data_IF_425180191310
#
_entry.id   IF_425180191310
#
_cell.length_a   1.000
_cell.length_b   1.000
_cell.length_c   1.000
_cell.angle_alpha   90.00
_cell.angle_beta   90.00
_cell.angle_gamma   90.00
#
_symmetry.space_group_name_H-M   'P 1'
#
loop_
_entity.id
_entity.type
_entity.pdbx_description
1 polymer ?
#
# COMPACT_ATOMS: atom_id res chain seq x y z
N UNK A 1 78.86 5.09 -54.34
CA UNK A 1 78.92 4.59 -52.74
C UNK A 1 78.21 5.53 -52.31
N UNK A 2 77.22 5.45 -51.56
CA UNK A 2 76.14 5.75 -50.63
C UNK A 2 76.19 6.87 -49.94
N UNK A 3 75.30 7.61 -49.39
CA UNK A 3 73.75 7.47 -49.33
C UNK A 3 73.18 8.99 -48.88
N UNK A 4 71.71 8.97 -49.49
CA UNK A 4 70.72 10.15 -49.19
C UNK A 4 70.27 9.96 -47.66
N UNK A 5 69.89 10.42 -46.91
CA UNK A 5 68.95 10.43 -45.86
C UNK A 5 67.93 11.73 -46.17
N UNK A 6 67.47 10.52 -46.29
CA UNK A 6 65.45 11.74 -46.57
C UNK A 6 65.09 11.69 -45.01
N UNK A 7 64.34 12.63 -44.67
CA UNK A 7 63.47 13.13 -43.69
C UNK A 7 61.95 12.99 -43.63
N UNK A 8 61.45 11.70 -43.03
CA UNK A 8 60.29 11.15 -42.50
C UNK A 8 59.38 11.88 -41.75
N UNK A 9 58.94 13.27 -42.30
CA UNK A 9 57.61 13.56 -41.07
C UNK A 9 56.60 12.78 -41.30
N UNK A 10 56.01 12.16 -40.35
CA UNK A 10 54.46 11.20 -40.23
C UNK A 10 53.97 12.19 -39.22
N UNK A 11 53.01 12.37 -40.18
CA UNK A 11 51.91 13.55 -39.15
C UNK A 11 50.66 12.15 -38.94
N UNK A 12 50.75 11.91 -37.55
CA UNK A 12 49.39 11.54 -36.56
C UNK A 12 48.24 11.74 -36.54
N UNK A 13 47.23 11.61 -37.69
CA UNK A 13 45.86 12.45 -37.11
C UNK A 13 45.13 11.46 -36.25
N UNK A 14 45.23 11.74 -35.03
CA UNK A 14 44.47 11.19 -33.89
C UNK A 14 42.88 11.60 -34.31
N UNK A 15 41.92 10.85 -34.82
CA UNK A 15 40.42 11.16 -34.63
C UNK A 15 40.29 10.45 -33.75
N UNK A 16 39.87 11.68 -32.54
CA UNK A 16 38.97 11.30 -31.55
C UNK A 16 37.59 10.96 -32.07
N UNK A 17 37.58 9.91 -32.16
CA UNK A 17 36.22 9.34 -31.96
C UNK A 17 35.08 10.12 -30.67
N UNK A 18 34.37 11.33 -30.56
CA UNK A 18 33.59 11.57 -29.03
C UNK A 18 32.15 10.12 -29.84
N UNK A 19 31.77 9.42 -29.41
CA UNK A 19 30.74 8.63 -29.51
C UNK A 19 30.09 9.03 -28.26
N UNK A 20 29.05 9.98 -28.45
CA UNK A 20 27.54 10.73 -28.06
C UNK A 20 27.01 9.45 -28.10
N UNK A 21 27.12 9.55 -26.74
CA UNK A 21 26.58 8.13 -25.99
C UNK A 21 25.05 9.15 -25.98
N UNK A 22 24.25 9.42 -26.65
CA UNK A 22 22.82 9.38 -26.56
C UNK A 22 22.11 8.75 -25.53
N UNK A 23 21.97 8.63 -24.00
CA UNK A 23 21.67 7.36 -23.66
C UNK A 23 20.06 7.74 -24.09
N UNK A 24 19.61 6.38 -24.99
CA UNK A 24 18.02 6.40 -25.68
C UNK A 24 17.49 6.35 -24.40
N UNK A 25 16.35 7.46 -23.89
CA UNK A 25 15.84 7.60 -23.16
C UNK A 25 14.21 7.15 -23.78
N UNK A 26 13.39 6.45 -23.01
CA UNK A 26 11.70 6.29 -23.81
C UNK A 26 11.22 7.52 -22.66
N UNK A 27 10.41 8.42 -23.32
CA UNK A 27 9.39 9.55 -22.57
C UNK A 27 8.49 9.13 -22.82
N UNK A 28 7.47 9.20 -22.00
CA UNK A 28 5.91 8.90 -21.84
C UNK A 28 5.67 9.93 -21.51
N UNK A 29 4.17 10.60 -22.26
CA UNK A 29 3.57 11.40 -21.88
C UNK A 29 1.76 11.20 -21.52
N UNK A 30 1.64 11.77 -20.39
CA UNK A 30 0.21 11.49 -20.14
C UNK A 30 -0.49 13.39 -20.19
N UNK A 31 -1.61 13.75 -20.62
CA UNK A 31 -1.67 14.98 -21.04
C UNK A 31 -3.19 15.32 -20.78
N UNK A 32 -3.78 16.32 -19.70
CA UNK A 32 -5.19 16.93 -19.84
C UNK A 32 -6.02 17.04 -21.12
N UNK A 33 -4.91 17.36 -22.24
CA UNK A 33 -5.41 17.53 -23.61
C UNK A 33 -5.82 16.18 -24.62
N UNK A 34 -5.35 15.31 -23.80
CA UNK A 34 -5.68 13.70 -24.74
C UNK A 34 -4.57 12.78 -24.50
N UNK A 35 -3.50 13.39 -24.35
CA UNK A 35 -2.25 11.99 -24.63
C UNK A 35 -2.54 11.19 -23.25
N UNK A 36 -2.13 10.03 -23.55
CA UNK A 36 -2.41 8.82 -22.37
C UNK A 36 -1.11 7.61 -22.65
N UNK A 37 -0.58 7.79 -21.93
CA UNK A 37 0.87 7.41 -21.88
C UNK A 37 1.25 6.74 -23.08
N UNK A 38 1.53 8.13 -23.73
CA UNK A 38 1.84 7.80 -25.76
C UNK A 38 3.54 7.93 -25.77
N UNK A 39 4.22 6.76 -25.99
CA UNK A 39 5.74 7.38 -26.00
C UNK A 39 6.37 8.64 -26.73
N UNK A 40 7.18 9.25 -26.75
CA UNK A 40 7.15 10.85 -27.32
C UNK A 40 8.67 10.65 -28.04
N UNK A 41 8.36 10.00 -29.77
CA UNK A 41 9.78 9.32 -29.68
C UNK A 41 10.32 10.89 -30.48
N UNK A 42 9.78 12.18 -30.55
CA UNK A 42 10.34 13.54 -31.04
C UNK A 42 10.26 14.43 -29.88
N UNK A 43 10.98 13.64 -28.90
CA UNK A 43 11.66 14.37 -27.64
C UNK A 43 12.47 15.04 -28.25
N UNK A 44 12.36 16.53 -28.39
CA UNK A 44 13.83 17.14 -28.14
C UNK A 44 14.23 18.53 -27.07
N UNK A 45 15.48 18.56 -26.96
CA UNK A 45 15.69 19.61 -26.00
C UNK A 45 15.41 21.04 -26.22
N UNK A 46 14.83 21.51 -25.29
CA UNK A 46 14.33 22.97 -25.85
C UNK A 46 15.22 23.85 -25.53
N UNK A 47 15.67 24.87 -26.48
CA UNK A 47 16.56 25.91 -26.13
C UNK A 47 16.26 26.54 -24.32
N UNK A 48 15.48 26.54 -24.40
CA UNK A 48 14.89 27.14 -22.83
C UNK A 48 14.07 25.95 -22.31
N UNK A 49 15.36 25.80 -21.00
CA UNK A 49 14.94 24.55 -19.90
C UNK A 49 16.01 25.12 -18.97
N UNK A 50 15.30 23.81 -17.60
CA UNK A 50 15.40 23.90 -16.46
C UNK A 50 16.35 22.78 -16.47
N UNK A 51 17.41 22.96 -15.26
CA UNK A 51 18.41 21.98 -15.26
C UNK A 51 17.96 20.99 -14.27
N UNK A 52 17.55 19.44 -14.11
CA UNK A 52 17.57 18.72 -13.09
C UNK A 52 18.63 17.48 -13.30
N UNK A 53 19.08 17.45 -12.13
CA UNK A 53 20.58 16.73 -11.67
C UNK A 53 19.99 15.46 -10.89
N UNK A 54 20.39 14.15 -11.23
CA UNK A 54 20.31 12.99 -10.28
C UNK A 54 21.51 12.88 -9.05
N UNK A 55 21.63 12.40 -8.38
CA UNK A 55 22.31 12.21 -7.15
C UNK A 55 22.09 10.73 -6.88
N UNK A 56 23.15 9.82 -7.58
CA UNK A 56 23.17 8.38 -7.13
C UNK A 56 23.74 8.44 -6.43
N UNK A 57 24.26 9.10 -5.75
CA UNK A 57 25.17 8.53 -3.86
C UNK A 57 24.54 8.89 -3.21
N UNK A 58 23.50 9.89 -3.25
CA UNK A 58 22.30 9.92 -1.97
C UNK A 58 21.31 9.22 -1.78
N UNK A 59 21.04 8.10 -2.07
CA UNK A 59 19.86 6.81 -1.91
C UNK A 59 18.82 7.20 -0.89
N UNK A 60 17.52 6.62 -1.30
CA UNK A 60 16.37 7.25 -0.67
C UNK A 60 16.06 5.86 -0.38
N UNK A 61 14.29 6.09 0.28
CA UNK A 61 13.81 5.20 0.51
C UNK A 61 13.95 3.75 -0.78
N UNK A 62 13.54 2.25 -0.73
CA UNK A 62 13.39 1.51 -1.44
C UNK A 62 11.58 1.62 -1.79
N UNK A 63 11.06 1.79 -2.90
CA UNK A 63 10.19 1.58 -3.34
C UNK A 63 9.45 0.10 -3.18
N UNK A 64 8.03 -0.02 -2.41
CA UNK A 64 7.63 -1.71 -1.96
C UNK A 64 6.81 -1.95 -3.48
N UNK A 65 5.96 -0.82 -4.22
CA UNK A 65 5.02 -1.02 -5.27
C UNK A 65 4.08 -0.02 -5.06
N UNK A 66 3.23 -0.12 -6.15
CA UNK A 66 2.13 0.75 -6.71
C UNK A 66 0.90 -0.31 -6.70
N UNK A 67 0.11 0.03 -6.65
CA UNK A 67 -1.77 -0.49 -6.68
C UNK A 67 -2.68 0.25 -6.25
N UNK A 68 -3.78 -1.00 -5.95
CA UNK A 68 -5.51 -0.27 -5.19
C UNK A 68 -5.61 -1.60 -4.74
N UNK A 69 -7.05 -0.84 -4.08
CA UNK A 69 -7.68 -2.27 -3.51
C UNK A 69 -8.33 -2.96 -3.91
N UNK A 70 -8.46 -4.50 -3.38
CA UNK A 70 -9.26 -5.44 -4.12
C UNK A 70 -10.81 -5.61 -2.99
N UNK A 71 -11.53 -4.49 -3.21
CA UNK A 71 -12.52 -4.41 -2.45
C UNK A 71 -14.08 -5.34 -2.68
N UNK A 72 -14.67 -5.88 -2.10
CA UNK A 72 -15.85 -6.50 -2.24
C UNK A 72 -16.75 -5.50 -3.62
N UNK A 73 -16.69 -4.47 -3.41
CA UNK A 73 -17.50 -3.60 -4.56
C UNK A 73 -16.94 -3.50 -5.75
N UNK A 74 -14.99 -3.76 -5.86
CA UNK A 74 -14.66 -3.67 -6.96
C UNK A 74 -14.74 -5.03 -7.50
N UNK A 75 -14.66 -6.25 -6.48
CA UNK A 75 -14.90 -7.55 -7.33
C UNK A 75 -16.08 -7.84 -7.81
N UNK A 76 -17.61 -7.01 -6.78
CA UNK A 76 -18.38 -7.31 -7.42
C UNK A 76 -18.93 -6.65 -8.87
N UNK A 77 -18.68 -5.58 -8.64
CA UNK A 77 -18.46 -4.57 -10.39
C UNK A 77 -17.80 -5.39 -11.65
N UNK A 78 -16.38 -5.83 -10.91
CA UNK A 78 -15.79 -6.88 -12.39
C UNK A 78 -16.83 -8.00 -12.29
N UNK A 79 -17.18 -8.87 -11.80
CA UNK A 79 -17.93 -10.25 -11.78
C UNK A 79 -19.43 -9.59 -12.68
N UNK A 80 -19.95 -8.73 -12.93
CA UNK A 80 -20.85 -8.10 -13.90
C UNK A 80 -20.64 -7.95 -15.02
N UNK A 81 -19.22 -7.50 -15.37
CA UNK A 81 -19.08 -7.66 -17.00
C UNK A 81 -18.64 -8.99 -17.66
N UNK A 82 -18.82 -8.88 -18.81
CA UNK A 82 -18.84 -9.92 -19.70
C UNK A 82 -17.40 -10.50 -19.68
N UNK A 83 -16.70 -11.94 -19.68
CA UNK A 83 -15.85 -12.40 -19.22
C UNK A 83 -14.32 -11.66 -20.27
N UNK A 84 -14.67 -11.11 -21.40
CA UNK A 84 -13.61 -10.40 -22.00
C UNK A 84 -13.32 -9.25 -21.52
N UNK A 85 -14.57 -8.01 -21.17
CA UNK A 85 -14.15 -6.86 -20.42
C UNK A 85 -13.39 -7.48 -19.14
N UNK A 86 -13.68 -8.10 -18.46
CA UNK A 86 -13.34 -8.72 -17.41
C UNK A 86 -11.59 -8.80 -17.28
N UNK A 87 -11.22 -9.30 -18.35
CA UNK A 87 -10.04 -10.32 -18.74
C UNK A 87 -9.34 -8.64 -19.22
N UNK A 88 -9.58 -7.57 -19.79
CA UNK A 88 -9.03 -6.26 -20.23
C UNK A 88 -8.82 -5.65 -19.10
N UNK A 89 -9.62 -5.41 -17.91
CA UNK A 89 -9.41 -4.79 -16.78
C UNK A 89 -8.14 -4.95 -16.08
N UNK A 90 -8.49 -6.59 -15.83
CA UNK A 90 -7.35 -7.25 -15.17
C UNK A 90 -5.84 -6.91 -15.69
N UNK A 91 -5.94 -7.18 -17.12
CA UNK A 91 -4.63 -6.95 -17.78
C UNK A 91 -4.24 -5.59 -17.68
N UNK A 92 -4.75 -4.47 -18.13
CA UNK A 92 -4.81 -3.09 -17.51
C UNK A 92 -3.90 -3.25 -16.58
N UNK A 93 -4.27 -3.56 -15.41
CA UNK A 93 -3.93 -3.23 -14.07
C UNK A 93 -3.04 -4.01 -13.77
N UNK A 94 -2.89 -5.02 -13.79
CA UNK A 94 -1.92 -6.22 -13.76
C UNK A 94 -0.83 -6.84 -14.41
N UNK A 95 -1.24 -6.82 -15.66
CA UNK A 95 -0.58 -7.07 -16.66
C UNK A 95 0.63 -6.78 -17.29
N UNK A 96 1.77 -7.09 -18.16
CA UNK A 96 2.80 -6.15 -17.80
C UNK A 96 3.04 -5.30 -18.74
N UNK A 97 2.16 -5.05 -20.09
CA UNK A 97 1.51 -4.02 -21.12
C UNK A 97 1.01 -2.71 -19.78
N UNK A 98 0.10 -3.45 -19.21
CA UNK A 98 -0.47 -2.38 -18.03
C UNK A 98 0.18 -1.35 -17.18
N UNK A 99 -0.84 -1.23 -16.16
CA UNK A 99 -0.07 -0.22 -15.11
C UNK A 99 0.95 -1.05 -14.43
N UNK A 100 0.54 -2.72 -14.16
CA UNK A 100 1.71 -3.79 -13.48
C UNK A 100 2.05 -3.45 -11.79
N UNK A 101 0.89 -3.44 -11.48
CA UNK A 101 0.56 -3.44 -10.05
C UNK A 101 1.35 -4.21 -9.41
N UNK A 102 1.89 -4.00 -8.30
CA UNK A 102 2.85 -5.08 -7.56
C UNK A 102 2.38 -4.08 -5.89
N UNK A 103 1.67 -3.95 -5.38
CA UNK A 103 0.93 -3.78 -4.24
C UNK A 103 -0.28 -3.25 -4.18
N UNK A 104 -1.28 -4.60 -3.45
CA UNK A 104 -2.67 -4.31 -3.30
C UNK A 104 -2.93 -4.70 -2.03
N UNK A 105 -3.93 -3.92 -1.83
CA UNK A 105 -4.92 -3.60 -0.40
C UNK A 105 -5.80 -4.91 -0.45
N UNK A 106 -6.37 -5.69 1.00
CA UNK A 106 -7.24 -6.08 0.76
C UNK A 106 -7.93 -5.79 2.20
N UNK A 107 -9.43 -5.53 2.38
CA UNK A 107 -10.09 -5.79 4.11
C UNK A 107 -10.37 -7.23 4.76
N UNK A 108 -10.46 -7.08 5.81
CA UNK A 108 -10.30 -8.12 6.80
C UNK A 108 -11.68 -7.99 7.54
N UNK A 109 -12.94 -8.67 7.44
CA UNK A 109 -14.22 -8.38 7.48
C UNK A 109 -15.17 -7.87 6.38
N UNK A 110 -16.08 -7.34 6.80
CA UNK A 110 -16.52 -6.20 5.85
C UNK A 110 -15.87 -4.77 6.07
N UNK A 111 -16.06 -3.78 4.85
CA UNK A 111 -15.94 -2.63 4.93
C UNK A 111 -17.30 -1.61 4.04
N UNK A 112 -17.06 -0.35 4.37
CA UNK A 112 -18.49 0.33 3.55
C UNK A 112 -17.89 0.31 2.20
N UNK A 113 -16.77 -0.66 1.34
CA UNK A 113 -17.18 -0.91 0.28
C UNK A 113 -17.32 -2.77 -0.23
N UNK A 114 -18.38 -3.37 0.92
CA UNK A 114 -18.95 -4.26 1.07
C UNK A 114 -20.00 -4.30 0.83
N UNK A 115 -21.32 -5.30 0.31
CA UNK A 115 -22.62 -4.95 -0.08
C UNK A 115 -23.22 -5.27 1.36
N UNK A 116 -23.07 -5.54 2.43
CA UNK A 116 -23.65 -5.73 3.58
C UNK A 116 -22.06 -6.10 4.73
N UNK A 117 -22.44 -6.00 6.04
CA UNK A 117 -21.91 -6.51 7.07
C UNK A 117 -21.72 -7.83 7.26
N UNK A 118 -20.13 -8.19 7.31
CA UNK A 118 -19.73 -9.41 7.54
C UNK A 118 -18.73 -9.30 8.54
N UNK A 119 -18.00 -10.80 9.18
CA UNK A 119 -17.21 -11.00 9.69
C UNK A 119 -16.85 -12.41 9.52
N UNK A 120 -15.84 -12.39 9.53
CA UNK A 120 -14.99 -13.95 9.48
C UNK A 120 -15.13 -15.02 10.56
N UNK A 121 -15.78 -14.37 11.79
CA UNK A 121 -15.67 -14.87 13.06
C UNK A 121 -17.45 -15.04 13.05
N UNK A 122 -18.43 -15.50 12.69
CA UNK A 122 -19.49 -15.66 13.00
C UNK A 122 -20.08 -16.01 14.04
N UNK A 123 -19.56 -16.98 15.04
CA UNK A 123 -20.15 -17.19 16.11
C UNK A 123 -19.85 -16.69 17.52
N UNK A 124 -20.84 -16.18 18.32
CA UNK A 124 -20.71 -15.12 19.51
C UNK A 124 -19.93 -16.09 20.23
N UNK A 125 -18.84 -15.61 21.40
CA UNK A 125 -18.53 -15.70 22.11
C UNK A 125 -16.92 -17.26 21.61
N UNK A 126 -17.10 -17.37 20.46
CA UNK A 126 -15.80 -18.70 19.54
C UNK A 126 -14.77 -17.99 19.74
N UNK A 127 -14.02 -17.79 21.32
CA UNK A 127 -12.56 -16.49 21.44
C UNK A 127 -11.23 -17.63 20.51
N UNK A 128 -11.29 -19.24 20.34
CA UNK A 128 -10.82 -20.29 19.96
C UNK A 128 -11.04 -19.66 18.48
N UNK A 129 -11.66 -19.28 17.66
CA UNK A 129 -12.12 -18.69 16.21
C UNK A 129 -12.01 -20.49 15.65
N UNK A 130 -12.75 -21.50 16.11
CA UNK A 130 -12.79 -22.65 15.41
C UNK A 130 -14.09 -22.46 14.42
N UNK A 131 -14.79 -21.63 13.82
CA UNK A 131 -15.59 -21.52 12.82
C UNK A 131 -15.37 -20.27 12.44
N UNK A 132 -13.94 -19.73 11.83
CA UNK A 132 -13.28 -19.26 11.42
C UNK A 132 -13.32 -19.35 9.93
N UNK A 133 -13.95 -18.40 9.17
CA UNK A 133 -14.13 -18.80 7.35
C UNK A 133 -13.87 -16.98 6.75
N UNK A 134 -13.31 -17.73 5.86
CA UNK A 134 -13.33 -16.75 5.09
C UNK A 134 -14.40 -16.96 3.18
N UNK A 135 -15.38 -17.28 4.14
CA UNK A 135 -16.57 -17.74 2.82
C UNK A 135 -16.69 -17.10 2.21
N UNK A 136 -17.33 -15.43 2.95
CA UNK A 136 -17.61 -14.44 2.17
C UNK A 136 -17.04 -14.11 0.81
N UNK A 137 -15.62 -14.13 1.16
CA UNK A 137 -14.46 -13.83 -0.11
C UNK A 137 -14.34 -14.25 -1.18
N UNK A 138 -14.92 -15.75 -1.37
CA UNK A 138 -15.13 -16.81 -2.22
C UNK A 138 -15.19 -16.27 -3.02
N UNK A 139 -16.44 -15.67 -3.44
CA UNK A 139 -17.19 -15.42 -4.69
C UNK A 139 -16.36 -14.15 -5.38
N UNK A 140 -16.46 -13.77 -4.94
CA UNK A 140 -15.71 -12.55 -5.22
C UNK A 140 -14.03 -12.04 -5.76
N UNK A 141 -13.72 -11.33 -4.33
CA UNK A 141 -12.39 -10.69 -3.51
C UNK A 141 -11.44 -12.31 -4.22
N UNK A 142 -11.41 -13.76 -3.77
CA UNK A 142 -10.33 -14.42 -3.90
C UNK A 142 -10.56 -14.73 -5.61
N UNK A 143 -11.60 -15.04 -6.57
CA UNK A 143 -11.39 -14.69 -8.04
C UNK A 143 -11.07 -13.56 -8.91
N UNK A 144 -11.11 -12.82 -8.01
CA UNK A 144 -10.71 -11.62 -8.75
C UNK A 144 -8.90 -11.36 -8.33
N UNK A 145 -8.68 -11.69 -6.78
CA UNK A 145 -7.00 -11.96 -6.62
C UNK A 145 -6.84 -12.59 -7.94
N UNK A 146 -7.21 -14.42 -7.74
CA UNK A 146 -6.55 -15.34 -8.94
C UNK A 146 -6.87 -14.81 -10.36
N UNK A 147 -7.57 -13.79 -10.90
CA UNK A 147 -7.25 -13.31 -12.32
C UNK A 147 -6.02 -12.62 -12.57
N UNK A 148 -5.79 -11.88 -11.58
CA UNK A 148 -4.84 -10.85 -10.81
C UNK A 148 -3.35 -11.38 -11.02
N UNK A 149 -3.49 -12.26 -10.24
CA UNK A 149 -1.81 -13.44 -10.04
C UNK A 149 -1.82 -13.99 -11.84
N UNK A 150 -2.90 -14.65 -12.27
CA UNK A 150 -2.66 -15.25 -13.39
C UNK A 150 -1.93 -14.69 -14.70
N UNK A 151 -1.82 -13.25 -14.84
CA UNK A 151 -1.71 -12.09 -14.96
C UNK A 151 -0.33 -11.28 -14.86
N UNK A 152 -0.54 -11.27 -13.70
CA UNK A 152 1.22 -10.50 -12.93
C UNK A 152 2.25 -11.45 -13.02
N UNK A 153 3.27 -11.14 -14.18
CA UNK A 153 4.06 -12.19 -14.20
C UNK A 153 5.29 -11.81 -13.24
N UNK A 154 5.32 -10.61 -12.77
CA UNK A 154 6.20 -10.35 -11.13
C UNK A 154 5.64 -10.52 -10.30
N UNK A 155 4.57 -10.72 -9.80
CA UNK A 155 3.64 -10.97 -8.93
C UNK A 155 3.58 -9.38 -8.02
N UNK A 156 2.80 -8.92 -7.18
CA UNK A 156 2.57 -8.62 -6.55
C UNK A 156 1.95 -8.47 -4.56
N UNK A 157 2.50 -7.75 -4.17
CA UNK A 157 2.09 -7.97 -2.83
C UNK A 157 0.83 -7.49 -2.13
N UNK A 158 0.15 -8.16 -1.31
CA UNK A 158 -0.72 -8.23 -0.74
C UNK A 158 -0.45 -7.34 0.85
N UNK A 159 -1.59 -6.60 1.24
CA UNK A 159 -1.69 -6.11 2.81
C UNK A 159 -3.32 -6.52 2.86
N UNK A 160 -3.82 -6.84 4.17
CA UNK A 160 -4.90 -6.78 4.48
C UNK A 160 -5.05 -6.04 5.54
N UNK A 161 -6.15 -5.11 6.09
CA UNK A 161 -6.69 -4.23 7.02
C UNK A 161 -7.73 -4.23 7.48
N UNK A 162 -8.26 -4.68 8.71
CA UNK A 162 -9.41 -4.89 9.06
C UNK A 162 -10.18 -3.63 9.56
N UNK A 163 -11.94 -2.87 9.19
CA UNK A 163 -12.35 -1.59 9.62
C UNK A 163 -13.08 -2.18 10.92
N UNK A 164 -13.01 -3.26 11.39
CA UNK A 164 -13.80 -3.74 12.70
C UNK A 164 -13.63 -5.26 13.02
N UNK A 165 -13.40 -5.16 14.01
CA UNK A 165 -13.82 -6.44 14.82
C UNK A 165 -14.99 -7.16 14.71
N UNK A 166 -15.80 -8.31 14.94
CA UNK A 166 -17.39 -8.84 14.89
C UNK A 166 -17.82 -8.43 16.15
N UNK A 167 -19.21 -7.36 16.23
CA UNK A 167 -20.18 -7.03 17.34
C UNK A 167 -19.23 -7.54 18.54
N UNK A 168 -19.49 -8.97 18.88
CA UNK A 168 -19.39 -9.42 19.76
C UNK A 168 -18.37 -9.26 20.44
N UNK A 169 -17.05 -9.14 20.24
CA UNK A 169 -15.77 -8.42 20.49
C UNK A 169 -15.88 -7.08 20.80
N UNK A 170 -16.89 -6.28 20.74
CA UNK A 170 -16.75 -4.85 20.64
C UNK A 170 -17.50 -4.22 22.19
N UNK A 171 -16.90 -3.47 22.53
CA UNK A 171 -17.80 -2.78 24.13
C UNK A 171 -19.30 -2.40 23.63
N UNK A 172 -19.63 -1.99 22.31
CA UNK A 172 -21.08 -1.07 22.06
C UNK A 172 -21.26 -2.37 21.10
N UNK A 173 -21.20 -3.74 21.01
CA UNK A 173 -21.75 -4.47 19.91
C UNK A 173 -22.15 -4.26 19.04
N UNK A 174 -22.13 -3.04 18.03
CA UNK A 174 -21.91 -2.81 16.56
C UNK A 174 -20.70 -3.19 15.61
N UNK A 175 -20.75 -3.00 14.77
CA UNK A 175 -20.17 -2.75 13.30
C UNK A 175 -19.54 -1.60 13.45
N UNK A 176 -20.16 -0.48 13.69
CA UNK A 176 -19.62 1.51 13.59
C UNK A 176 -19.03 1.57 15.14
N UNK A 177 -18.03 2.49 14.89
CA UNK A 177 -17.49 2.58 15.92
C UNK A 177 -17.40 1.75 17.11
N UNK A 178 -16.77 1.94 18.57
CA UNK A 178 -16.94 1.47 19.67
C UNK A 178 -15.22 0.68 19.60
N UNK A 179 -14.90 -0.17 20.66
CA UNK A 179 -13.51 -0.24 21.23
C UNK A 179 -13.38 -2.07 20.77
N UNK A 180 -12.74 -2.88 20.94
CA UNK A 180 -12.20 -3.64 21.16
C UNK A 180 -12.26 -4.01 22.32
N UNK A 181 -12.86 -5.30 23.05
CA UNK A 181 -12.72 -5.59 24.55
C UNK A 181 -11.87 -5.85 25.04
N UNK A 182 -10.52 -5.40 25.92
CA UNK A 182 -9.02 -5.99 26.31
C UNK A 182 -9.41 -7.99 26.63
N UNK A 183 -10.42 -8.44 26.65
CA UNK A 183 -10.53 -9.82 27.02
C UNK A 183 -10.42 -10.34 25.55
N UNK A 184 -10.39 -10.23 24.75
CA UNK A 184 -10.64 -10.62 23.30
C UNK A 184 -9.69 -9.96 22.67
N UNK A 185 -8.18 -9.40 23.36
CA UNK A 185 -6.73 -9.29 22.42
C UNK A 185 -6.31 -10.40 22.12
N UNK A 186 -6.13 -11.59 23.20
CA UNK A 186 -5.74 -12.77 22.23
C UNK A 186 -6.30 -13.55 20.92
N UNK A 187 -8.16 -13.00 20.81
CA UNK A 187 -8.80 -13.58 20.22
C UNK A 187 -8.43 -13.38 18.67
N UNK A 188 -8.40 -11.98 18.97
CA UNK A 188 -8.01 -11.11 17.39
C UNK A 188 -6.55 -11.25 17.19
N UNK A 189 -6.07 -11.37 17.61
CA UNK A 189 -4.46 -11.83 17.51
C UNK A 189 -4.48 -12.95 16.63
N UNK A 190 -5.25 -14.16 17.39
CA UNK A 190 -5.66 -15.03 16.44
C UNK A 190 -5.94 -15.31 15.11
N UNK A 191 -7.08 -14.38 15.56
CA UNK A 191 -7.68 -13.83 13.94
C UNK A 191 -6.77 -13.41 12.97
N UNK A 192 -5.87 -12.57 12.73
CA UNK A 192 -4.97 -11.95 11.97
C UNK A 192 -3.97 -13.74 11.29
N UNK A 193 -3.33 -14.76 12.49
CA UNK A 193 -3.01 -15.81 12.34
C UNK A 193 -3.74 -16.66 11.15
N UNK A 194 -5.08 -16.93 11.50
CA UNK A 194 -6.13 -17.82 10.56
C UNK A 194 -6.34 -16.78 9.43
N UNK A 195 -6.29 -15.76 9.67
CA UNK A 195 -6.70 -14.54 8.31
C UNK A 195 -5.03 -15.19 6.91
N UNK A 196 -4.07 -14.96 7.75
CA UNK A 196 -3.29 -15.40 6.67
C UNK A 196 -3.07 -17.18 6.28
N UNK A 197 -3.49 -17.73 7.09
CA UNK A 197 -3.55 -19.24 7.03
C UNK A 197 -4.81 -19.74 5.44
N UNK A 198 -5.67 -18.80 5.62
CA UNK A 198 -6.52 -19.02 4.80
C UNK A 198 -6.53 -18.79 3.71
N UNK A 199 -6.24 -17.35 3.56
CA UNK A 199 -5.69 -17.02 2.26
C UNK A 199 -4.52 -17.76 1.55
N UNK A 200 -3.64 -18.53 2.71
CA UNK A 200 -2.71 -18.98 2.21
C UNK A 200 -3.41 -20.72 1.48
N UNK A 201 -4.11 -21.31 2.25
CA UNK A 201 -4.90 -22.29 1.40
C UNK A 201 -5.84 -22.28 0.15
N UNK A 202 -5.88 -20.85 -0.06
CA UNK A 202 -6.47 -20.15 -1.24
C UNK A 202 -5.47 -20.07 -2.46
N UNK A 203 -3.57 -20.43 -2.25
CA UNK A 203 -3.04 -19.35 -2.87
C UNK A 203 -2.72 -18.38 -2.78
N UNK A 204 -3.04 -17.59 -2.24
CA UNK A 204 -3.08 -15.89 -1.85
C UNK A 204 -1.87 -15.81 -0.65
N UNK A 205 -0.98 -15.09 -0.96
CA UNK A 205 0.01 -15.35 -0.05
C UNK A 205 -0.08 -13.48 0.51
N UNK A 206 -0.28 -13.30 1.71
CA UNK A 206 -0.35 -12.01 2.58
C UNK A 206 1.18 -11.89 2.81
N UNK A 207 1.35 -10.22 2.39
CA UNK A 207 2.67 -9.97 2.74
C UNK A 207 2.59 -8.95 3.85
N UNK A 208 1.78 -8.81 4.74
CA UNK A 208 1.10 -7.79 5.90
C UNK A 208 0.01 -7.80 6.24
N UNK A 209 0.55 -6.38 7.10
CA UNK A 209 -1.21 -6.01 7.98
C UNK A 209 -1.35 -4.44 8.22
N UNK A 210 -2.14 -3.45 7.57
CA UNK A 210 -2.36 -2.61 9.20
C UNK A 210 -3.33 -3.65 10.10
N UNK A 211 -3.17 -2.79 11.27
CA UNK A 211 -3.56 -3.33 12.41
C UNK A 211 -5.58 -3.08 12.38
N UNK A 212 -5.45 -1.84 12.15
CA UNK A 212 -6.88 -0.88 12.34
C UNK A 212 -6.80 0.01 10.77
N UNK A 213 -7.75 -0.32 10.08
CA UNK A 213 -7.90 0.40 8.79
C UNK A 213 -8.77 2.00 10.46
N UNK A 214 -8.12 3.05 10.10
CA UNK A 214 -8.14 4.85 10.32
C UNK A 214 -9.05 4.32 12.00
N UNK A 215 -7.96 4.04 13.17
CA UNK A 215 -7.85 3.93 14.31
C UNK A 215 -9.27 4.93 14.97
N UNK A 216 -9.24 6.22 14.06
CA UNK A 216 -9.73 7.40 15.11
C UNK A 216 -11.59 7.39 14.68
N UNK A 217 -11.44 6.34 13.66
CA UNK A 217 -12.82 6.25 13.39
C UNK A 217 -13.24 7.44 12.20
N UNK A 218 -14.87 7.37 11.84
CA UNK A 218 -15.06 7.86 10.39
C UNK A 218 -16.29 8.54 10.76
N UNK A 219 -16.07 9.12 11.48
CA UNK A 219 -17.36 10.05 11.70
C UNK A 219 -18.88 8.92 11.92
N UNK A 220 -18.66 7.74 12.09
CA UNK A 220 -19.42 6.58 12.52
C UNK A 220 -20.38 6.22 11.48
N UNK A 221 -19.94 6.55 10.26
CA UNK A 221 -20.41 6.41 8.76
C UNK A 221 -20.60 5.13 8.19
N UNK A 222 -19.26 4.11 8.60
CA UNK A 222 -19.49 2.83 8.27
C UNK A 222 -18.54 1.99 9.27
N UNK A 223 -18.69 0.77 9.07
CA UNK A 223 -17.42 0.01 9.85
C UNK A 223 -15.95 0.67 10.29
N UNK A 224 -15.86 0.10 12.05
CA UNK A 224 -15.19 1.28 12.56
C UNK A 224 -14.63 0.56 13.91
N UNK A 225 -13.34 0.41 14.34
CA UNK A 225 -13.01 0.13 15.93
C UNK A 225 -11.65 1.18 16.22
N UNK A 226 -11.79 1.86 17.26
CA UNK A 226 -11.45 2.76 17.94
C UNK A 226 -10.24 2.61 18.70
N UNK A 227 -8.89 2.94 18.41
CA UNK A 227 -7.62 2.76 18.85
C UNK A 227 -7.06 4.44 19.35
N UNK A 228 -6.55 4.16 20.72
CA UNK A 228 -5.34 5.12 21.04
C UNK A 228 -4.51 4.71 20.59
N UNK A 229 -3.00 5.72 20.57
CA UNK A 229 -1.95 5.21 20.30
C UNK A 229 -1.28 4.29 21.17
N UNK A 230 -1.96 3.67 22.32
CA UNK A 230 -1.40 3.66 23.52
C UNK A 230 -1.86 1.93 23.52
N UNK A 231 -3.31 1.96 23.12
CA UNK A 231 -4.29 0.94 23.34
C UNK A 231 -3.45 -0.05 22.21
N UNK A 232 -3.42 0.17 21.00
CA UNK A 232 -2.69 -0.36 19.31
C UNK A 232 -1.72 -0.95 20.17
N UNK A 233 -0.36 0.30 20.32
CA UNK A 233 0.96 -0.28 20.85
C UNK A 233 0.82 -1.74 21.96
N UNK A 234 -0.21 -1.58 22.34
CA UNK A 234 -0.74 -2.45 23.73
C UNK A 234 -0.81 -4.01 23.37
N UNK A 235 -1.80 -3.60 22.45
CA UNK A 235 -2.31 -5.37 21.54
C UNK A 235 -0.99 -5.62 20.75
N UNK A 236 -0.12 -4.63 19.90
CA UNK A 236 0.72 -4.92 18.91
C UNK A 236 1.92 -5.48 19.87
N UNK A 237 1.84 -5.29 20.93
CA UNK A 237 3.16 -5.90 21.78
C UNK A 237 3.22 -7.02 22.35
N UNK A 238 2.24 -6.91 22.70
CA UNK A 238 1.53 -7.50 23.70
C UNK A 238 0.99 -9.23 23.68
N UNK A 239 0.44 -9.12 22.04
CA UNK A 239 -0.63 -10.00 21.51
C UNK A 239 -0.44 -10.71 20.76
N UNK A 240 0.14 -9.49 19.48
CA UNK A 240 0.22 -9.51 17.44
C UNK A 240 0.77 -10.51 17.56
N UNK A 241 1.95 -9.54 18.05
CA UNK A 241 3.09 -9.77 17.68
C UNK A 241 3.84 -10.82 18.32
N UNK A 242 3.75 -11.51 19.93
CA UNK A 242 3.86 -12.37 20.34
C UNK A 242 3.70 -13.78 19.97
N UNK A 243 1.87 -13.80 19.38
CA UNK A 243 1.35 -14.77 18.74
C UNK A 243 1.25 -14.87 17.21
N UNK A 244 1.99 -14.25 16.22
CA UNK A 244 2.20 -14.06 15.27
C UNK A 244 3.73 -14.80 14.93
N UNK A 245 4.85 -14.60 16.12
CA UNK A 245 6.28 -15.08 16.11
C UNK A 245 6.06 -16.90 16.69
N UNK A 246 5.50 -16.83 17.49
CA UNK A 246 4.96 -18.41 18.34
C UNK A 246 4.02 -19.05 17.33
N UNK A 247 3.71 -18.55 15.85
CA UNK A 247 3.01 -19.58 15.16
C UNK A 247 3.77 -19.53 14.09
N UNK A 248 4.89 -19.08 13.70
CA UNK A 248 6.15 -19.39 13.05
C UNK A 248 5.70 -18.04 11.86
N UNK A 249 4.75 -17.04 12.20
CA UNK A 249 4.38 -16.11 11.15
C UNK A 249 5.00 -14.57 11.36
N UNK A 250 6.21 -14.80 11.86
CA UNK A 250 7.12 -13.27 12.74
C UNK A 250 7.41 -12.46 11.11
N UNK A 251 7.54 -13.20 10.47
CA UNK A 251 8.07 -12.11 9.04
C UNK A 251 7.35 -11.70 8.44
N UNK A 252 5.69 -11.56 8.77
CA UNK A 252 4.85 -10.70 8.41
C UNK A 252 5.00 -9.11 8.64
N UNK A 253 4.79 -8.34 7.84
CA UNK A 253 4.49 -6.71 8.24
C UNK A 253 3.45 -5.90 9.15
N UNK A 254 3.75 -6.06 10.21
CA UNK A 254 2.44 -5.56 10.83
C UNK A 254 3.20 -3.57 10.77
N UNK A 255 2.25 -3.11 10.26
CA UNK A 255 1.80 -1.77 10.15
C UNK A 255 0.67 -0.91 11.46
N UNK A 256 1.49 -0.07 11.54
CA UNK A 256 0.64 1.06 12.79
C UNK A 256 -0.54 2.16 11.98
N UNK A 257 -1.20 2.82 12.65
CA UNK A 257 -1.92 3.99 12.45
C UNK A 257 -2.63 4.09 11.28
N UNK A 258 -2.40 3.50 10.12
CA UNK A 258 -3.23 3.26 8.77
C UNK A 258 -4.52 4.82 8.58
N UNK A 259 -4.00 5.92 9.05
CA UNK A 259 -4.91 7.23 8.93
C UNK A 259 -4.24 8.27 8.53
N UNK A 260 -4.55 9.21 8.13
CA UNK A 260 -4.30 10.66 7.56
C UNK A 260 -3.24 11.18 8.27
N UNK A 261 -2.60 11.69 7.57
CA UNK A 261 -1.10 12.64 8.05
C UNK A 261 -0.91 13.41 9.07
N UNK A 262 -2.08 14.23 9.68
CA UNK A 262 -1.65 15.16 10.56
C UNK A 262 -1.20 14.20 11.92
N UNK A 263 -2.07 13.27 12.10
CA UNK A 263 -1.94 12.59 13.81
C UNK A 263 -0.48 11.76 13.32
N UNK A 264 0.48 11.96 12.40
CA UNK A 264 1.45 10.96 12.45
C UNK A 264 2.60 10.99 13.72
N UNK A 265 2.77 12.40 13.94
CA UNK A 265 3.73 12.85 15.33
C UNK A 265 3.14 11.63 16.42
N UNK A 266 1.92 12.22 16.97
CA UNK A 266 1.27 11.50 18.02
C UNK A 266 1.45 10.03 17.96
N UNK A 267 1.46 9.08 17.10
CA UNK A 267 1.62 7.79 17.17
C UNK A 267 2.78 7.31 16.88
N UNK A 268 3.93 8.19 16.08
CA UNK A 268 5.26 7.54 16.04
C UNK A 268 6.03 7.49 17.24
N UNK A 269 5.38 8.67 18.56
CA UNK A 269 6.34 9.10 19.44
C UNK A 269 5.34 7.44 20.54
N UNK A 270 4.37 7.16 20.18
CA UNK A 270 3.80 6.01 21.17
C UNK A 270 4.60 4.73 20.52
N UNK A 271 4.44 4.48 19.49
CA UNK A 271 5.34 3.12 18.39
C UNK A 271 6.24 3.15 18.49
N UNK A 272 7.27 3.99 18.49
CA UNK A 272 8.20 4.07 18.09
C UNK A 272 9.42 4.50 19.38
N UNK A 273 8.62 4.63 20.77
CA UNK A 273 9.30 5.16 21.82
C UNK A 273 10.26 4.21 22.31
N UNK A 274 10.49 3.17 22.26
CA UNK A 274 11.76 2.50 22.83
C UNK A 274 11.89 1.38 21.92
N UNK A 275 12.77 0.42 22.09
CA UNK A 275 13.13 -0.54 20.96
C UNK A 275 11.65 -1.65 21.78
N UNK A 276 11.58 -1.97 22.94
CA UNK A 276 10.12 -2.92 22.50
C UNK A 276 8.86 -2.42 22.13
N UNK A 277 8.61 -1.44 21.98
CA UNK A 277 7.30 -0.85 21.46
C UNK A 277 7.84 -1.04 19.85
N UNK A 278 8.75 -0.67 19.59
CA UNK A 278 9.42 -0.84 18.00
C UNK A 278 9.82 -2.03 17.51
N UNK A 279 9.74 -3.06 18.39
CA UNK A 279 10.02 -4.32 18.10
C UNK A 279 9.33 -4.67 16.82
N UNK A 280 8.31 -5.04 17.22
CA UNK A 280 7.29 -5.68 16.31
C UNK A 280 6.61 -4.79 15.43
N UNK A 281 6.84 -3.76 14.99
CA UNK A 281 6.31 -2.61 14.05
C UNK A 281 7.47 -2.67 12.93
N UNK A 282 6.83 -2.88 12.13
CA UNK A 282 8.10 -2.68 10.64
C UNK A 282 6.99 -1.74 9.96
N UNK A 283 6.09 -0.84 10.08
CA UNK A 283 6.20 0.36 9.41
C UNK A 283 4.85 1.07 10.43
N UNK A 284 4.52 2.46 9.57
CA UNK A 284 3.59 3.41 9.92
C UNK A 284 2.87 3.53 8.39
N UNK A 285 1.42 3.14 8.19
CA UNK A 285 0.94 3.41 7.24
C UNK A 285 -0.08 5.08 7.17
N UNK A 286 -0.24 5.57 6.26
CA UNK A 286 -0.92 6.98 6.30
C UNK A 286 -1.66 6.86 5.13
N UNK A 287 -2.77 7.64 5.46
CA UNK A 287 -3.91 8.21 4.74
C UNK A 287 -3.65 9.48 3.86
N UNK A 288 -4.71 10.16 2.42
CA UNK A 288 -4.37 11.32 2.34
C UNK A 288 -5.81 12.20 2.57
N UNK A 289 -6.55 12.09 3.58
CA UNK A 289 -7.99 12.88 3.14
C UNK A 289 -8.36 14.31 4.75
N UNK A 290 -7.23 14.42 4.58
CA UNK A 290 -6.95 15.47 5.16
C UNK A 290 -7.01 17.43 4.62
N UNK A 291 -6.14 17.11 3.22
CA UNK A 291 -5.90 18.51 2.51
C UNK A 291 -5.76 18.47 0.79
N UNK A 292 -6.72 19.13 0.61
CA UNK A 292 -7.19 19.05 -1.19
C UNK A 292 -5.34 19.80 -1.63
N UNK A 293 -3.96 19.86 -1.21
CA UNK A 293 -3.82 20.53 -1.40
C UNK A 293 -1.83 20.68 -0.24
N UNK A 294 -1.93 20.15 0.63
CA UNK A 294 -1.04 19.69 1.33
C UNK A 294 -0.63 18.58 1.46
N UNK A 295 0.12 18.08 1.60
CA UNK A 295 0.97 16.68 1.39
C UNK A 295 1.65 16.50 2.83
N UNK A 296 1.60 17.43 3.76
CA UNK A 296 1.91 17.31 4.78
C UNK A 296 3.80 16.73 5.42
N UNK A 297 4.08 17.55 4.65
CA UNK A 297 5.64 17.17 4.51
C UNK A 297 6.43 16.64 5.77
N UNK A 298 6.11 17.41 6.53
CA UNK A 298 6.63 17.67 8.43
C UNK A 298 6.68 16.35 8.60
N UNK A 299 5.33 16.16 8.73
CA UNK A 299 4.75 14.87 9.56
C UNK A 299 5.13 13.71 9.04
N UNK A 300 5.50 13.48 7.61
CA UNK A 300 6.18 12.15 6.99
C UNK A 300 7.66 12.14 7.34
N UNK A 301 8.23 13.53 7.36
CA UNK A 301 10.00 13.52 7.41
C UNK A 301 9.74 13.56 9.14
N UNK A 302 8.52 13.91 10.05
CA UNK A 302 8.81 13.02 11.47
C UNK A 302 8.76 12.12 11.52
N UNK A 303 7.89 11.15 10.88
CA UNK A 303 7.85 9.04 10.71
C UNK A 303 9.29 8.57 10.67
N UNK A 304 9.77 9.23 9.81
CA UNK A 304 10.74 8.87 9.00
C UNK A 304 12.05 9.44 10.07
N UNK A 305 12.51 10.50 10.45
CA UNK A 305 13.23 10.80 11.40
C UNK A 305 12.91 9.85 13.01
N UNK A 306 12.09 9.95 13.89
CA UNK A 306 11.56 8.63 14.75
C UNK A 306 12.17 7.37 14.61
N UNK A 307 11.89 6.76 13.57
CA UNK A 307 12.69 5.22 13.12
C UNK A 307 12.84 5.19 11.60
N UNK A 308 13.91 5.84 11.21
CA UNK A 308 14.57 5.92 9.49
C UNK A 308 14.55 4.03 9.29
N UNK A 309 14.56 3.33 9.92
CA UNK A 309 14.31 1.89 9.42
C UNK A 309 13.28 1.56 8.87
N UNK A 310 12.31 1.72 9.31
CA UNK A 310 10.58 1.11 9.22
C UNK A 310 10.39 2.11 8.13
N UNK A 311 9.21 1.10 7.50
CA UNK A 311 8.37 1.71 6.23
C UNK A 311 7.20 2.73 6.46
N UNK A 312 7.39 3.72 5.85
CA UNK A 312 6.48 4.62 5.92
C UNK A 312 5.36 4.16 4.23
N UNK A 313 4.17 4.15 4.83
CA UNK A 313 3.73 3.73 3.34
C UNK A 313 1.82 4.30 3.56
N UNK A 314 2.02 4.86 2.11
CA UNK A 314 0.70 5.81 1.87
C UNK A 314 -0.14 4.16 1.40
N UNK A 315 -1.18 4.07 2.04
CA UNK A 315 -1.70 2.65 1.96
C UNK A 315 -3.38 3.20 1.30
N UNK A 316 -3.98 4.35 1.75
CA UNK A 316 -5.53 4.65 1.14
C UNK A 316 -4.98 5.89 0.40
N UNK A 317 -5.83 6.15 -0.47
CA UNK A 317 -6.36 7.77 -1.22
C UNK A 317 -7.39 7.77 -2.38
N UNK A 318 -8.04 7.91 -1.98
CA UNK A 318 -9.32 7.99 -3.29
C UNK A 318 -9.92 9.86 -3.55
N UNK A 319 -10.29 9.93 -4.42
CA UNK A 319 -11.50 11.19 -4.82
C UNK A 319 -12.94 10.46 -4.68
N UNK A 320 -13.84 10.91 -3.54
CA UNK A 320 -15.02 10.64 -3.50
C UNK A 320 -15.73 11.42 -4.75
N UNK A 321 -16.99 11.62 -4.65
CA UNK A 321 -18.40 11.79 -5.48
C UNK A 321 -18.01 12.79 -6.48
N UNK A 322 -17.15 13.67 -6.13
CA UNK A 322 -16.51 15.13 -6.60
C UNK A 322 -15.02 15.52 -6.35
N UNK A 323 -14.64 16.20 -7.67
CA UNK A 323 -13.45 16.58 -7.93
C UNK A 323 -13.05 17.60 -6.29
N UNK A 324 -11.64 16.95 -5.63
CA UNK A 324 -11.36 18.10 -4.84
C UNK A 324 -11.42 19.41 -4.88
N UNK A 325 -11.95 20.56 -4.31
CA UNK A 325 -11.87 21.70 -4.19
C UNK A 325 -10.49 22.46 -3.86
N UNK A 326 -9.21 22.60 -4.89
CA UNK A 326 -7.91 22.72 -4.65
C UNK A 326 -7.70 24.16 -3.51
N UNK A 327 -7.00 24.15 -2.80
CA UNK A 327 -7.18 24.76 -1.16
C UNK A 327 -8.34 24.91 -0.66
N UNK A 328 -9.13 24.22 -0.37
CA UNK A 328 -10.43 24.26 0.19
C UNK A 328 -10.86 22.99 0.66
N UNK A 329 -10.18 23.02 2.23
CA UNK A 329 -9.63 21.41 3.04
C UNK A 329 -11.14 21.02 3.66
N UNK A 330 -11.70 22.15 3.98
CA UNK A 330 -13.43 21.96 4.45
C UNK A 330 -14.51 21.32 3.37
N UNK A 331 -13.65 21.14 2.11
CA UNK A 331 -14.72 20.14 1.14
C UNK A 331 -14.24 18.56 1.50
N UNK A 332 -13.91 18.20 2.29
CA UNK A 332 -13.70 16.72 3.14
C UNK A 332 -14.38 16.45 3.84
N UNK A 333 -14.97 17.34 4.61
CA UNK A 333 -15.82 17.26 5.86
C UNK A 333 -17.42 18.09 5.60
N UNK A 334 -17.55 18.63 4.41
CA UNK A 334 -19.03 18.97 3.90
C UNK A 334 -20.12 18.57 3.03
#
# INVERSE_FOLDING_TARGET
MKKSLWFILSVLVITSCSSNSTSQMNVFETSASGSLYAEKKDFQKSEQHSIVSIDTKNRKQTIIGFGGAFTEATAHNINLLSPENRSEIIEAYFGDDGAAYSLTRTHMNSCDFSVTNYSYTPVEGDTLLEHFTIDPDRADILPMIKDAQGVSKEGFKIFGSPWSAAPWMKDNNNYVGGKLKKEYYDTWALFFSKYVDAFRAEGVDIWGFTVENEPHGNGNNWESMHYSPEEMTDFVVNHLGPHLEADGKGDLIIMGYDQNRQGVPEWADVMYRDDTTKRYYDGLAVHWYESTYDYFPDMLEYARNAAPEKILLQTEACVDNQVPVWRDDAWYWQ
#
